data_IF_614180124125
#
_entry.id   IF_614180124125
#
_cell.length_a   1.000
_cell.length_b   1.000
_cell.length_c   1.000
_cell.angle_alpha   90.00
_cell.angle_beta   90.00
_cell.angle_gamma   90.00
#
_symmetry.space_group_name_H-M   'P 1'
#
loop_
_entity.id
_entity.type
_entity.pdbx_description
1 polymer ?
#
# COMPACT_ATOMS: atom_id res chain seq x y z
N UNK A 1 -21.65 2.28 -26.17
CA UNK A 1 -21.55 2.11 -24.23
C UNK A 1 -20.44 1.17 -24.46
N UNK A 2 -18.77 0.97 -24.06
CA UNK A 2 -18.29 -0.49 -23.57
C UNK A 2 -18.79 -0.73 -22.16
N UNK A 3 -19.59 -2.34 -22.41
CA UNK A 3 -19.87 -2.56 -21.03
C UNK A 3 -18.84 -3.73 -20.59
N UNK A 4 -18.10 -3.05 -19.28
CA UNK A 4 -17.36 -4.11 -18.62
C UNK A 4 -18.30 -5.42 -17.28
N UNK A 5 -17.71 -6.18 -17.40
CA UNK A 5 -18.13 -7.00 -16.66
C UNK A 5 -16.97 -7.38 -15.57
N UNK A 6 -17.66 -6.99 -14.07
CA UNK A 6 -16.07 -7.53 -12.83
C UNK A 6 -16.37 -7.86 -11.69
N UNK A 7 -16.25 -8.83 -10.97
CA UNK A 7 -16.44 -9.43 -10.01
C UNK A 7 -16.21 -8.28 -8.91
N UNK A 8 -15.57 -7.10 -9.08
CA UNK A 8 -15.03 -6.08 -8.22
C UNK A 8 -14.66 -5.19 -8.84
N UNK A 9 -15.16 -3.93 -8.62
CA UNK A 9 -14.64 -2.60 -9.19
C UNK A 9 -13.69 -1.54 -8.54
N UNK A 10 -12.75 -1.14 -8.57
CA UNK A 10 -11.86 -0.29 -7.36
C UNK A 10 -11.96 1.24 -8.15
N UNK A 11 -12.25 2.06 -6.89
CA UNK A 11 -12.04 3.51 -7.61
C UNK A 11 -10.82 4.23 -6.85
N UNK A 12 -9.63 4.85 -7.57
CA UNK A 12 -8.93 5.20 -7.40
C UNK A 12 -7.31 4.23 -7.83
N UNK A 13 -6.45 4.92 -8.09
CA UNK A 13 -5.56 4.02 -8.36
C UNK A 13 -4.28 4.54 -7.50
N UNK A 14 -4.39 4.40 -6.34
CA UNK A 14 -3.26 5.08 -5.25
C UNK A 14 -3.01 3.69 -4.19
N UNK A 15 -2.56 3.53 -3.31
CA UNK A 15 -1.72 3.00 -2.48
C UNK A 15 -2.98 2.05 -2.26
N UNK A 16 -4.04 2.36 -1.46
CA UNK A 16 -4.90 1.86 -0.85
C UNK A 16 -6.10 0.78 -2.01
N UNK A 17 -6.24 1.60 -2.87
CA UNK A 17 -6.77 1.05 -4.73
C UNK A 17 -6.23 0.22 -5.41
N UNK A 18 -4.89 -0.13 -5.35
CA UNK A 18 -3.62 -1.14 -5.94
C UNK A 18 -3.66 -1.99 -4.98
N UNK A 19 -3.52 -1.81 -3.81
CA UNK A 19 -3.22 -3.57 -2.88
C UNK A 19 -4.73 -3.66 -2.48
N UNK A 20 -6.13 -3.17 -2.74
CA UNK A 20 -6.90 -3.70 -2.80
C UNK A 20 -7.70 -4.41 -3.97
N UNK A 21 -7.27 -3.66 -5.39
CA UNK A 21 -7.28 -4.69 -6.47
C UNK A 21 -6.50 -5.86 -6.25
N UNK A 22 -5.69 -5.58 -6.46
CA UNK A 22 -4.35 -7.18 -6.44
C UNK A 22 -4.50 -7.73 -5.29
N UNK A 23 -5.31 -7.97 -4.38
CA UNK A 23 -5.60 -8.69 -3.09
C UNK A 23 -6.87 -9.36 -3.87
N UNK A 24 -7.33 -8.87 -4.11
CA UNK A 24 -9.06 -9.02 -4.81
C UNK A 24 -8.86 -10.31 -6.36
N UNK A 25 -7.70 -10.06 -7.23
CA UNK A 25 -7.34 -10.60 -7.91
C UNK A 25 -6.60 -11.90 -7.61
N UNK A 26 -6.17 -11.86 -6.84
CA UNK A 26 -4.91 -12.76 -6.70
C UNK A 26 -6.08 -14.08 -5.57
N UNK A 27 -7.16 -13.70 -5.11
CA UNK A 27 -8.71 -14.29 -4.61
C UNK A 27 -9.45 -14.80 -6.02
N UNK A 28 -8.80 -14.86 -7.05
CA UNK A 28 -9.54 -15.20 -8.44
C UNK A 28 -10.66 -14.43 -9.00
N UNK A 29 -11.00 -13.44 -8.18
CA UNK A 29 -11.81 -12.20 -8.90
C UNK A 29 -11.54 -11.32 -9.87
N UNK A 30 -12.47 -11.25 -10.43
CA UNK A 30 -12.07 -10.24 -12.28
C UNK A 30 -12.21 -8.46 -11.91
N UNK A 31 -10.92 -8.25 -12.26
CA UNK A 31 -10.85 -6.51 -11.40
C UNK A 31 -11.13 -5.88 -12.35
N UNK A 32 -12.18 -4.88 -12.12
CA UNK A 32 -11.50 -3.16 -12.93
C UNK A 32 -10.84 -2.22 -11.77
N UNK A 33 -10.10 -1.56 -12.17
CA UNK A 33 -9.51 -0.29 -11.31
C UNK A 33 -9.52 0.85 -12.07
N UNK A 34 -10.52 1.82 -11.93
CA UNK A 34 -10.66 3.14 -12.11
C UNK A 34 -9.61 4.54 -11.75
N UNK A 35 -9.40 4.96 -12.80
CA UNK A 35 -8.32 5.74 -11.98
C UNK A 35 -8.83 7.29 -12.99
N UNK A 36 -9.29 8.12 -11.84
CA UNK A 36 -9.36 9.78 -12.70
C UNK A 36 -8.24 10.78 -13.43
N UNK A 37 -6.55 9.74 -12.90
CA UNK A 37 -5.80 10.20 -13.82
C UNK A 37 -5.19 9.03 -14.25
N UNK A 38 -3.91 9.33 -14.40
CA UNK A 38 -3.21 7.66 -14.61
C UNK A 38 -2.64 7.19 -13.02
N UNK A 39 -3.43 5.78 -12.60
CA UNK A 39 -2.66 4.95 -12.15
C UNK A 39 -1.38 4.82 -11.46
N UNK A 40 -0.65 5.43 -10.60
CA UNK A 40 0.59 4.93 -10.39
C UNK A 40 1.47 6.22 -10.71
N UNK A 41 1.21 7.87 -10.58
CA UNK A 41 1.33 9.07 -11.00
C UNK A 41 0.27 9.45 -10.05
N UNK A 42 -1.13 9.20 -10.50
CA UNK A 42 -1.98 10.50 -9.86
C UNK A 42 -2.32 10.20 -8.41
N UNK A 43 -2.48 11.28 -7.76
CA UNK A 43 -2.74 11.37 -6.15
C UNK A 43 -1.68 11.64 -5.53
N UNK A 44 -1.88 12.22 -3.92
CA UNK A 44 -1.13 12.33 -3.30
C UNK A 44 0.24 11.57 -2.68
N UNK A 45 -0.06 10.38 -3.32
CA UNK A 45 1.47 9.54 -2.13
C UNK A 45 2.61 9.30 -3.78
N UNK A 46 2.48 9.49 -5.02
CA UNK A 46 3.19 9.26 -6.58
C UNK A 46 3.89 10.29 -6.29
N UNK A 47 3.74 11.68 -6.17
CA UNK A 47 4.91 12.71 -5.47
C UNK A 47 5.96 12.65 -4.64
N UNK A 48 5.39 12.47 -3.86
CA UNK A 48 5.68 12.23 -1.92
C UNK A 48 6.21 11.34 -1.95
N UNK A 49 7.38 11.30 -0.56
CA UNK A 49 7.88 10.24 0.07
C UNK A 49 6.37 9.80 0.92
N UNK A 50 6.51 8.81 1.54
CA UNK A 50 5.79 7.79 2.33
C UNK A 50 6.29 6.92 3.77
N UNK A 51 6.17 7.78 4.68
CA UNK A 51 7.07 7.01 5.88
C UNK A 51 5.76 5.74 6.25
N UNK A 52 6.29 4.79 6.76
CA UNK A 52 5.40 4.33 7.28
C UNK A 52 5.67 3.27 8.40
N UNK A 53 4.65 2.58 9.02
CA UNK A 53 4.76 2.32 10.72
C UNK A 53 5.26 0.92 10.88
N UNK A 54 6.10 0.88 10.00
CA UNK A 54 7.22 -0.73 10.14
C UNK A 54 8.30 -1.01 11.75
N UNK A 55 7.02 -1.76 11.90
CA UNK A 55 7.68 -2.41 13.27
C UNK A 55 7.72 -3.84 13.35
N UNK A 56 9.04 -4.20 13.97
CA UNK A 56 9.10 -5.67 14.39
C UNK A 56 8.20 -6.65 14.92
N UNK A 57 7.40 -7.84 14.98
CA UNK A 57 6.52 -8.32 15.47
C UNK A 57 6.96 -8.90 16.72
N UNK A 58 7.72 -7.76 17.55
CA UNK A 58 8.18 -8.13 18.85
C UNK A 58 6.83 -7.17 20.02
N UNK A 59 6.53 -7.63 21.20
CA UNK A 59 5.03 -7.32 21.83
C UNK A 59 5.71 -5.89 22.79
N UNK A 60 6.54 -5.41 23.06
CA UNK A 60 7.26 -4.33 23.57
C UNK A 60 7.59 -3.31 22.75
N UNK A 61 8.04 -3.54 21.56
CA UNK A 61 8.61 -2.72 20.14
C UNK A 61 7.27 -1.88 20.03
N UNK A 62 5.78 -3.23 19.75
CA UNK A 62 4.74 -2.46 19.34
C UNK A 62 3.72 -1.94 20.29
N UNK A 63 3.98 -2.35 21.73
CA UNK A 63 3.35 -1.52 22.38
C UNK A 63 3.95 -0.26 22.99
N UNK A 64 5.06 -0.17 22.85
CA UNK A 64 6.22 1.06 23.08
C UNK A 64 5.55 2.53 21.90
N UNK A 65 5.95 1.94 20.45
CA UNK A 65 4.95 2.09 19.35
C UNK A 65 3.79 2.56 19.21
N UNK A 66 2.92 1.70 19.65
CA UNK A 66 1.33 2.36 19.82
C UNK A 66 1.31 3.20 21.08
N UNK A 67 2.05 3.07 22.10
CA UNK A 67 1.60 4.76 23.17
C UNK A 67 2.24 5.73 22.81
N UNK A 68 3.61 5.29 22.02
CA UNK A 68 3.59 7.04 21.56
C UNK A 68 2.79 7.14 20.36
N UNK A 69 1.98 6.77 19.39
CA UNK A 69 0.95 7.41 18.59
C UNK A 69 -0.39 7.89 19.27
N UNK A 70 -0.86 6.90 20.06
CA UNK A 70 -1.87 7.47 21.01
C UNK A 70 -1.67 8.52 21.42
N UNK A 71 -0.76 9.24 22.20
CA UNK A 71 -0.16 10.18 22.96
C UNK A 71 -0.45 11.37 21.41
N UNK A 72 0.02 10.78 20.82
CA UNK A 72 0.18 12.10 19.66
C UNK A 72 -0.86 12.48 18.75
N UNK A 73 -1.99 11.41 19.15
CA UNK A 73 -3.51 11.37 18.67
C UNK A 73 -4.48 11.56 19.95
N UNK A 74 -3.91 12.87 20.71
CA UNK A 74 -4.91 12.93 22.17
C UNK A 74 -5.55 11.85 21.88
N UNK A 75 -5.20 10.13 22.61
CA UNK A 75 -5.70 9.48 22.98
C UNK A 75 -7.10 8.85 21.78
N UNK A 76 -7.09 9.45 20.58
CA UNK A 76 -8.07 8.89 19.82
C UNK A 76 -7.78 7.97 19.18
N UNK A 77 -6.99 6.68 19.44
CA UNK A 77 -6.55 5.77 18.37
C UNK A 77 -7.75 4.50 19.04
N UNK A 78 -8.38 4.00 18.24
CA UNK A 78 -8.99 2.65 18.50
C UNK A 78 -7.67 1.52 18.03
N UNK A 79 -7.30 0.75 19.38
CA UNK A 79 -6.22 -0.19 19.50
C UNK A 79 -6.40 -1.61 18.76
N UNK A 80 -7.66 -2.04 18.94
CA UNK A 80 -7.55 -2.95 17.88
C UNK A 80 -7.23 -3.08 16.50
N UNK A 81 -7.63 -1.46 15.82
CA UNK A 81 -7.06 -0.83 14.69
C UNK A 81 -5.98 -0.87 14.57
N UNK A 82 -5.36 -0.60 15.81
CA UNK A 82 -4.00 -0.05 15.58
C UNK A 82 -2.62 -1.44 15.61
N UNK A 83 -2.90 -2.55 16.11
CA UNK A 83 -2.68 -4.35 15.57
C UNK A 83 -2.79 -4.57 14.46
N UNK A 84 -3.96 -4.40 13.78
CA UNK A 84 -3.86 -4.83 12.33
C UNK A 84 -3.12 -3.81 11.25
N UNK A 85 -3.10 -2.72 11.54
CA UNK A 85 -2.38 -1.88 11.09
C UNK A 85 -1.07 -1.80 10.98
N UNK A 86 -0.26 -2.32 12.62
CA UNK A 86 0.81 -2.69 12.56
C UNK A 86 1.58 -4.29 11.88
N UNK A 87 0.35 -5.19 11.60
CA UNK A 87 0.64 -6.73 11.10
C UNK A 87 0.49 -6.55 9.67
N UNK A 88 -0.28 -5.57 9.50
CA UNK A 88 -0.34 -5.44 7.77
C UNK A 88 0.76 -4.69 6.99
N UNK A 89 1.09 -3.59 7.78
CA UNK A 89 2.57 -2.71 7.49
C UNK A 89 4.03 -3.90 7.43
N UNK A 90 3.61 -4.37 8.44
CA UNK A 90 4.79 -5.41 8.50
C UNK A 90 5.19 -6.22 7.15
N UNK A 91 3.86 -6.97 7.01
CA UNK A 91 3.56 -7.89 6.11
C UNK A 91 3.81 -7.44 4.59
N UNK A 92 3.39 -6.16 4.58
CA UNK A 92 2.86 -5.80 3.14
C UNK A 92 4.42 -5.20 2.51
N UNK A 93 5.44 -4.21 3.49
CA UNK A 93 6.73 -4.07 3.58
C UNK A 93 7.54 -5.02 3.51
N UNK A 94 7.38 -5.90 3.96
CA UNK A 94 8.47 -7.41 3.54
C UNK A 94 7.96 -7.98 1.93
N UNK A 95 6.57 -8.27 1.79
CA UNK A 95 6.35 -8.21 0.44
C UNK A 95 7.03 -7.45 -0.72
N UNK A 96 6.62 -5.99 -0.30
CA UNK A 96 7.39 -4.96 -1.04
C UNK A 96 9.18 -5.61 -1.35
N UNK A 97 9.58 -5.67 -0.58
CA UNK A 97 10.78 -6.11 -0.25
C UNK A 97 10.93 -7.08 -1.27
N UNK A 98 10.53 -8.49 -0.80
CA UNK A 98 10.53 -9.95 -2.00
C UNK A 98 10.31 -9.16 -3.51
N UNK A 99 9.13 -7.95 -3.79
CA UNK A 99 9.49 -7.89 -4.89
C UNK A 99 10.07 -7.06 -5.89
N UNK A 100 11.22 -6.94 -5.21
CA UNK A 100 12.87 -5.95 -5.18
C UNK A 100 12.75 -4.95 -5.17
N UNK A 101 11.88 -3.88 -4.59
CA UNK A 101 11.66 -2.50 -4.46
C UNK A 101 12.94 -2.08 -3.77
N UNK A 102 13.95 -0.78 -3.62
CA UNK A 102 15.03 -0.52 -4.03
C UNK A 102 15.09 0.04 -2.13
N UNK A 103 14.65 -0.70 -1.36
CA UNK A 103 14.60 0.52 0.02
C UNK A 103 16.26 0.70 0.24
N UNK A 104 16.67 1.75 0.96
CA UNK A 104 18.11 2.06 1.15
C UNK A 104 18.09 1.74 2.24
N UNK A 105 20.17 1.46 2.09
CA UNK A 105 20.89 0.77 3.13
C UNK A 105 21.05 1.47 4.52
N UNK A 106 21.31 1.02 5.38
CA UNK A 106 21.81 1.56 6.90
C UNK A 106 23.67 1.58 6.19
N UNK A 107 24.43 1.87 7.48
CA UNK A 107 25.39 1.96 7.44
C UNK A 107 26.46 0.67 7.50
N UNK A 108 25.45 -0.66 8.29
CA UNK A 108 25.52 -1.62 8.48
C UNK A 108 24.73 -2.82 7.17
N UNK A 109 24.64 -2.44 6.17
CA UNK A 109 24.05 -2.89 4.75
C UNK A 109 22.59 -3.13 5.11
N UNK A 110 21.71 -3.04 6.28
CA UNK A 110 20.49 -3.48 6.50
C UNK A 110 19.50 -2.35 5.66
N UNK A 111 18.72 -3.04 5.49
CA UNK A 111 17.38 -2.55 4.76
C UNK A 111 16.41 -1.60 5.74
N UNK A 112 16.62 -0.39 5.24
CA UNK A 112 15.75 0.64 5.80
C UNK A 112 14.31 1.12 5.41
N UNK A 113 13.16 -0.31 6.03
CA UNK A 113 12.07 -0.13 5.89
C UNK A 113 10.77 0.67 6.15
N UNK A 114 11.11 2.19 6.60
CA UNK A 114 10.18 2.84 7.60
C UNK A 114 9.82 3.81 6.56
N UNK A 115 10.29 3.73 5.18
CA UNK A 115 9.91 5.03 4.05
C UNK A 115 9.79 4.42 2.68
N UNK A 116 8.93 4.91 2.06
CA UNK A 116 8.64 4.29 0.35
C UNK A 116 8.81 5.81 -0.19
N UNK A 117 9.57 5.79 -1.28
CA UNK A 117 9.25 7.01 -2.29
C UNK A 117 8.37 6.49 -3.23
N UNK A 118 7.64 7.74 -3.15
CA UNK A 118 6.30 7.59 -3.89
C UNK A 118 6.26 6.99 -5.71
N UNK A 119 7.02 7.56 -6.28
CA UNK A 119 7.32 7.38 -7.92
C UNK A 119 7.55 5.94 -7.89
N UNK A 120 8.36 5.42 -6.95
CA UNK A 120 9.09 3.96 -7.14
C UNK A 120 7.92 3.06 -6.44
N UNK A 121 7.69 3.55 -5.74
CA UNK A 121 6.13 2.71 -4.90
C UNK A 121 4.96 2.16 -6.52
N UNK A 122 4.24 3.17 -6.51
CA UNK A 122 3.73 3.50 -7.20
C UNK A 122 3.73 2.75 -8.59
N UNK A 123 4.58 2.95 -9.31
CA UNK A 123 5.51 2.11 -10.41
C UNK A 123 5.56 0.68 -9.88
N UNK A 124 5.93 0.48 -9.17
CA UNK A 124 5.94 -0.91 -8.93
C UNK A 124 4.56 -1.31 -8.56
N UNK A 125 3.40 -1.23 -7.66
CA UNK A 125 2.20 -1.15 -7.19
C UNK A 125 1.62 -1.42 -9.29
N UNK A 126 1.65 -0.81 -9.82
CA UNK A 126 0.64 -0.57 -11.10
C UNK A 126 1.25 -1.89 -11.53
N UNK A 127 2.91 -2.18 -11.54
CA UNK A 127 3.11 -3.21 -12.49
C UNK A 127 2.55 -4.82 -11.47
N UNK A 128 2.40 -4.22 -10.50
CA UNK A 128 1.67 -6.04 -9.60
C UNK A 128 0.46 -5.99 -9.85
N UNK A 129 -0.06 -4.99 -10.07
CA UNK A 129 -1.76 -5.15 -10.30
C UNK A 129 -1.49 -5.43 -11.93
N UNK A 130 -1.20 -4.96 -13.15
CA UNK A 130 -1.28 -5.29 -14.27
C UNK A 130 -1.14 -6.86 -14.13
N UNK A 131 -0.11 -7.36 -13.62
CA UNK A 131 0.91 -8.83 -13.88
C UNK A 131 -0.60 -9.50 -12.94
N UNK A 132 -1.25 -8.99 -12.08
CA UNK A 132 -2.29 -10.18 -11.75
C UNK A 132 -3.73 -9.98 -12.62
N UNK A 133 -3.51 -9.56 -13.38
CA UNK A 133 -4.76 -9.90 -14.83
C UNK A 133 -5.78 -8.26 -14.24
N UNK A 134 -5.77 -7.34 -13.59
CA UNK A 134 -6.75 -6.64 -13.07
C UNK A 134 -6.78 -5.37 -14.75
N UNK A 135 -7.84 -5.28 -14.59
CA UNK A 135 -8.09 -4.04 -16.00
C UNK A 135 -7.80 -2.85 -15.78
N UNK A 136 -7.17 -1.60 -15.85
CA UNK A 136 -7.15 -0.87 -15.23
C UNK A 136 -7.66 0.36 -16.53
N UNK A 137 -8.27 1.24 -15.76
CA UNK A 137 -9.09 2.37 -16.65
C UNK A 137 -8.28 3.96 -15.76
N UNK A 138 -7.78 3.71 -17.07
CA UNK A 138 -7.10 5.54 -16.61
C UNK A 138 -7.52 6.28 -17.44
N UNK A 139 -8.02 7.66 -16.34
CA UNK A 139 -8.51 9.14 -16.94
C UNK A 139 -9.53 8.17 -17.38
N UNK A 140 -10.12 7.61 -16.04
CA UNK A 140 -11.83 7.12 -16.39
C UNK A 140 -12.14 7.69 -14.72
N UNK A 141 -12.97 9.14 -14.42
CA UNK A 141 -13.33 9.54 -13.36
C UNK A 141 -14.29 8.83 -12.86
N UNK A 142 -14.95 8.40 -11.31
CA UNK A 142 -16.29 8.01 -11.38
C UNK A 142 -16.84 8.77 -10.66
#
# INVERSE_FOLDING_TARGET
MTQLDADVLVLGGGPAGTWAALTAAKRGARVVLADKGYCGTSGATAPSGTGVWYIDPDPAKREAARTSREEMAGFLIHRDWGHRVLDRTYENVNTIAEWGYPFPLDEHGVSRRTSLQGPEYMRLMRRRVVKAGVQILDHSPA
#
